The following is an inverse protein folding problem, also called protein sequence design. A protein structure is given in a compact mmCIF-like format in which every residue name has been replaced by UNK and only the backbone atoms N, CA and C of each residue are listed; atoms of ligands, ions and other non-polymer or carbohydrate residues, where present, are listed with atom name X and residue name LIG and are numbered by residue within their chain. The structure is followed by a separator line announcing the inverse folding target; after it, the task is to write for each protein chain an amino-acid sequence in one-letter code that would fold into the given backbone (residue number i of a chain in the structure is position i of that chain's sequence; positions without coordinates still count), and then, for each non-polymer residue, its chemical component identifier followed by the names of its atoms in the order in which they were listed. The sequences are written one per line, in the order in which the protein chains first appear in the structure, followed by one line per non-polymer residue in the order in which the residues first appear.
data_IF_291988609089
#
_entry.id   IF_291988609089
#
_cell.length_a   1.000
_cell.length_b   1.000
_cell.length_c   1.000
_cell.angle_alpha   90.00
_cell.angle_beta   90.00
_cell.angle_gamma   90.00
#
_symmetry.space_group_name_H-M   'P 1'
#
loop_
_entity.id
_entity.type
_entity.pdbx_description
1 polymer ?
#
# COMPACT_ATOMS: atom_id res chain seq x y z
N UNK A 1 -29.53 20.70 -22.27
CA UNK A 1 -28.38 21.29 -22.25
C UNK A 1 -27.83 21.19 -23.55
N UNK A 2 -28.60 20.76 -24.62
CA UNK A 2 -28.16 20.61 -26.11
C UNK A 2 -28.72 22.15 -26.92
N UNK A 3 -29.15 22.54 -26.78
CA UNK A 3 -30.27 24.09 -26.95
C UNK A 3 -29.39 25.48 -26.43
N UNK A 4 -29.27 24.85 -25.25
CA UNK A 4 -28.24 26.25 -24.90
C UNK A 4 -26.60 26.32 -25.62
N UNK A 5 -26.03 25.63 -26.18
CA UNK A 5 -25.07 25.49 -27.16
C UNK A 5 -25.27 25.78 -28.16
N UNK A 6 -26.40 25.78 -29.23
CA UNK A 6 -26.13 26.62 -30.14
C UNK A 6 -26.83 28.24 -30.20
N UNK A 7 -27.01 28.86 -28.94
CA UNK A 7 -27.19 30.24 -29.26
C UNK A 7 -26.19 30.83 -28.83
N UNK A 8 -24.52 30.29 -29.03
CA UNK A 8 -23.22 30.69 -28.36
C UNK A 8 -22.74 30.62 -29.77
N UNK A 9 -23.15 29.76 -30.91
CA UNK A 9 -22.17 30.42 -32.34
C UNK A 9 -22.51 31.41 -32.83
N UNK A 10 -22.14 32.31 -33.01
CA UNK A 10 -22.33 33.67 -33.51
C UNK A 10 -22.33 33.92 -34.75
N UNK A 11 -22.92 33.13 -35.47
CA UNK A 11 -23.16 33.14 -37.02
C UNK A 11 -23.66 34.79 -37.74
N UNK A 12 -23.06 35.10 -37.31
CA UNK A 12 -22.45 36.80 -38.46
C UNK A 12 -23.55 36.33 -39.29
N UNK A 13 -24.52 36.70 -39.57
CA UNK A 13 -25.21 36.82 -40.99
C UNK A 13 -24.43 38.05 -41.75
N UNK A 14 -24.12 37.71 -42.16
CA UNK A 14 -23.12 38.39 -43.53
C UNK A 14 -24.10 39.47 -44.03
N UNK A 15 -23.42 40.90 -43.92
CA UNK A 15 -24.17 41.83 -44.01
C UNK A 15 -24.61 41.77 -45.48
N UNK A 16 -25.74 42.54 -45.45
CA UNK A 16 -26.27 43.12 -47.20
C UNK A 16 -25.63 43.21 -48.31
N UNK A 17 -24.71 43.74 -48.13
CA UNK A 17 -23.90 43.65 -49.77
C UNK A 17 -22.89 42.91 -50.40
N UNK A 18 -23.09 41.58 -49.43
CA UNK A 18 -22.13 40.58 -49.51
C UNK A 18 -23.21 39.39 -50.46
N UNK A 19 -24.39 39.56 -50.19
CA UNK A 19 -25.09 38.51 -50.81
C UNK A 19 -25.26 39.13 -52.51
N UNK A 20 -25.26 39.97 -52.72
CA UNK A 20 -25.38 40.57 -54.08
C UNK A 20 -23.84 39.85 -55.07
N UNK A 21 -22.95 39.24 -54.54
CA UNK A 21 -21.85 38.30 -55.35
C UNK A 21 -21.89 36.83 -54.99
N UNK A 22 -23.12 36.37 -54.68
CA UNK A 22 -22.62 35.00 -54.38
C UNK A 22 -22.71 34.06 -55.91
N UNK A 23 -21.47 34.47 -56.18
CA UNK A 23 -21.15 33.31 -57.69
C UNK A 23 -21.69 32.12 -57.24
N UNK A 24 -22.62 31.29 -57.75
CA UNK A 24 -23.21 29.93 -58.18
C UNK A 24 -22.17 29.10 -58.42
N UNK A 25 -20.82 29.11 -57.74
CA UNK A 25 -19.72 27.99 -58.59
C UNK A 25 -20.01 26.55 -57.32
N UNK A 26 -20.84 26.79 -56.40
CA UNK A 26 -20.63 25.39 -55.12
C UNK A 26 -22.35 25.14 -55.59
N UNK A 27 -21.49 24.10 -56.38
CA UNK A 27 -22.78 22.70 -56.85
C UNK A 27 -23.38 22.17 -55.42
N UNK A 28 -23.29 22.22 -54.21
CA UNK A 28 -24.20 22.35 -53.27
C UNK A 28 -25.15 23.27 -52.80
N UNK A 29 -25.05 24.56 -53.32
CA UNK A 29 -25.99 25.54 -53.09
C UNK A 29 -26.63 25.86 -54.55
N UNK A 30 -28.17 26.04 -54.20
CA UNK A 30 -29.41 26.38 -55.28
C UNK A 30 -30.04 27.87 -55.17
N UNK A 31 -30.34 28.29 -55.42
CA UNK A 31 -31.19 29.48 -55.58
C UNK A 31 -32.61 29.02 -56.34
N UNK A 32 -33.89 29.48 -55.38
CA UNK A 32 -35.29 29.54 -55.79
C UNK A 32 -35.52 31.03 -55.51
N UNK A 33 -36.06 31.29 -56.68
CA UNK A 33 -37.15 32.45 -56.62
C UNK A 33 -38.36 31.90 -56.80
N UNK A 34 -39.34 32.83 -55.51
CA UNK A 34 -40.63 32.24 -55.36
C UNK A 34 -41.54 33.76 -55.62
N UNK A 35 -42.36 33.54 -56.76
CA UNK A 35 -43.77 34.63 -56.47
C UNK A 35 -44.85 34.01 -56.44
N UNK A 36 -45.57 33.90 -54.96
CA UNK A 36 -46.43 33.24 -54.95
C UNK A 36 -46.76 31.48 -55.29
N UNK A 37 -45.86 31.40 -57.01
CA UNK A 37 -45.14 29.79 -57.24
C UNK A 37 -43.83 29.76 -57.32
N UNK A 38 -43.48 28.65 -57.50
CA UNK A 38 -41.97 28.63 -57.90
C UNK A 38 -41.21 29.42 -59.54
N UNK A 39 -40.71 30.12 -59.81
CA UNK A 39 -40.73 31.29 -60.65
C UNK A 39 -39.22 30.91 -61.42
N UNK A 40 -38.59 30.14 -60.61
CA UNK A 40 -36.65 30.23 -61.52
C UNK A 40 -35.98 29.42 -60.60
N UNK A 41 -35.23 28.44 -60.80
CA UNK A 41 -34.15 27.40 -60.33
C UNK A 41 -33.15 27.62 -60.91
N UNK A 42 -32.34 28.21 -60.23
CA UNK A 42 -30.67 28.26 -60.59
C UNK A 42 -29.93 27.99 -59.42
N UNK A 43 -29.32 27.05 -60.70
CA UNK A 43 -28.51 25.63 -59.63
C UNK A 43 -27.97 24.43 -60.61
N UNK A 44 -26.78 23.67 -60.40
CA UNK A 44 -26.71 22.53 -61.43
C UNK A 44 -26.56 21.66 -61.05
N UNK A 45 -27.67 21.18 -59.40
CA UNK A 45 -27.46 20.18 -58.65
C UNK A 45 -29.18 19.37 -59.25
N UNK A 46 -28.54 18.55 -60.35
CA UNK A 46 -30.36 17.48 -60.71
C UNK A 46 -30.72 16.54 -59.65
N UNK A 47 -29.83 15.81 -58.71
CA UNK A 47 -29.92 16.02 -57.96
C UNK A 47 -31.24 16.75 -57.07
N UNK A 48 -30.70 17.52 -56.46
CA UNK A 48 -31.36 18.60 -55.58
C UNK A 48 -33.00 19.10 -56.12
N UNK A 49 -32.68 18.60 -57.50
CA UNK A 49 -34.47 19.18 -58.73
C UNK A 49 -35.24 18.50 -58.43
N UNK A 50 -34.63 17.30 -58.90
CA UNK A 50 -35.46 15.98 -58.63
C UNK A 50 -36.51 15.94 -56.94
N UNK A 51 -35.20 16.35 -56.21
CA UNK A 51 -35.93 16.01 -54.96
C UNK A 51 -36.92 17.22 -54.52
N UNK A 52 -36.51 18.31 -54.75
CA UNK A 52 -37.05 19.43 -54.55
C UNK A 52 -38.95 19.70 -55.65
N UNK A 53 -38.40 18.94 -56.26
CA UNK A 53 -39.76 19.14 -57.38
C UNK A 53 -41.05 18.04 -56.80
N UNK A 54 -40.52 16.82 -55.86
CA UNK A 54 -41.03 16.06 -55.59
C UNK A 54 -41.52 16.30 -53.95
N UNK A 55 -40.86 16.98 -53.05
CA UNK A 55 -41.48 17.80 -51.90
C UNK A 55 -41.16 19.63 -51.70
N UNK A 56 -42.23 19.96 -52.60
CA UNK A 56 -42.04 21.24 -52.73
C UNK A 56 -42.58 22.08 -51.40
N UNK A 57 -43.57 21.72 -50.90
CA UNK A 57 -44.31 22.06 -49.56
C UNK A 57 -43.14 21.99 -48.78
N UNK A 58 -42.40 21.16 -48.24
CA UNK A 58 -40.98 21.24 -47.41
C UNK A 58 -39.92 22.37 -47.18
N UNK A 59 -39.80 22.49 -48.60
CA UNK A 59 -38.96 23.95 -49.27
C UNK A 59 -39.56 25.55 -48.96
N UNK A 60 -41.49 25.25 -48.98
CA UNK A 60 -41.79 26.95 -48.90
C UNK A 60 -41.13 27.37 -47.53
N UNK A 61 -40.94 28.58 -48.02
CA UNK A 61 -40.32 30.02 -47.33
C UNK A 61 -41.23 30.45 -45.99
N UNK A 62 -41.07 29.63 -44.66
CA UNK A 62 -42.01 29.79 -43.72
C UNK A 62 -41.25 31.21 -43.04
N UNK A 63 -40.19 31.14 -42.99
CA UNK A 63 -39.69 32.52 -42.15
C UNK A 63 -38.65 33.23 -42.84
N UNK A 64 -38.50 34.45 -43.01
CA UNK A 64 -37.90 35.55 -43.84
C UNK A 64 -37.09 36.06 -42.95
N UNK A 65 -35.86 35.94 -43.41
CA UNK A 65 -34.29 36.63 -42.93
C UNK A 65 -33.38 35.71 -42.16
N UNK A 66 -34.44 34.25 -41.79
CA UNK A 66 -33.74 33.29 -40.52
C UNK A 66 -33.69 32.14 -41.59
N UNK A 67 -32.42 31.23 -40.69
CA UNK A 67 -31.94 30.02 -41.36
C UNK A 67 -33.00 28.66 -41.20
N UNK A 68 -33.59 28.11 -41.72
CA UNK A 68 -34.30 26.88 -41.81
C UNK A 68 -33.59 26.05 -42.10
N UNK A 69 -33.88 25.04 -40.95
CA UNK A 69 -32.96 23.21 -41.43
C UNK A 69 -34.31 22.58 -42.03
N UNK A 70 -34.12 22.02 -43.45
CA UNK A 70 -35.08 21.34 -43.62
C UNK A 70 -34.24 19.67 -44.03
N UNK A 71 -35.43 18.75 -43.28
CA UNK A 71 -35.34 17.62 -43.53
C UNK A 71 -35.86 16.21 -44.43
N UNK A 72 -35.82 16.18 -45.82
CA UNK A 72 -36.42 15.40 -46.96
C UNK A 72 -35.66 14.20 -47.34
N UNK A 73 -36.33 13.21 -47.23
CA UNK A 73 -35.58 11.74 -48.06
C UNK A 73 -34.34 11.07 -47.02
N UNK A 74 -34.34 11.93 -46.00
CA UNK A 74 -33.11 11.47 -44.97
C UNK A 74 -31.98 12.50 -45.61
N UNK A 75 -31.91 13.34 -46.21
CA UNK A 75 -31.36 14.51 -46.73
C UNK A 75 -31.53 15.77 -45.63
N UNK A 76 -30.67 16.42 -45.25
CA UNK A 76 -30.43 17.85 -44.83
C UNK A 76 -29.71 18.94 -45.22
N UNK A 77 -31.26 19.79 -45.19
CA UNK A 77 -30.77 21.18 -46.13
C UNK A 77 -30.39 22.50 -45.73
N UNK A 78 -30.41 23.55 -45.55
CA UNK A 78 -30.18 24.25 -44.85
C UNK A 78 -30.34 25.91 -45.68
N UNK A 79 -31.89 26.30 -45.85
CA UNK A 79 -32.32 27.12 -46.45
C UNK A 79 -32.24 28.92 -45.62
N UNK A 80 -31.74 29.82 -46.62
CA UNK A 80 -32.07 30.97 -45.93
C UNK A 80 -33.31 31.95 -47.21
N UNK A 81 -33.92 32.87 -46.90
CA UNK A 81 -34.78 33.28 -47.84
C UNK A 81 -34.74 34.58 -46.95
N UNK A 82 -34.73 35.38 -48.57
CA UNK A 82 -35.24 37.29 -48.29
C UNK A 82 -35.96 37.55 -49.27
N UNK A 83 -36.75 38.52 -48.61
CA UNK A 83 -37.25 39.40 -49.92
C UNK A 83 -36.99 40.32 -50.63
N UNK A 84 -36.87 40.31 -51.79
CA UNK A 84 -36.35 41.44 -53.17
C UNK A 84 -37.13 41.70 -54.15
N UNK A 85 -37.53 42.69 -54.35
CA UNK A 85 -38.03 43.66 -55.46
C UNK A 85 -39.71 42.82 -55.52
N UNK A 86 -40.21 42.50 -54.06
CA UNK A 86 -41.93 41.73 -54.28
C UNK A 86 -41.89 40.11 -54.63
N UNK A 87 -40.40 40.07 -54.61
CA UNK A 87 -40.33 38.20 -55.10
C UNK A 87 -39.29 37.92 -53.44
N UNK A 88 -39.19 36.73 -53.38
CA UNK A 88 -38.87 35.95 -52.48
C UNK A 88 -37.82 34.85 -52.91
N UNK A 89 -36.33 35.57 -52.51
CA UNK A 89 -35.32 34.51 -52.63
C UNK A 89 -34.50 33.75 -51.71
N UNK A 90 -34.93 32.40 -51.91
CA UNK A 90 -34.00 31.79 -51.11
C UNK A 90 -32.86 31.01 -51.67
N UNK A 91 -31.86 30.72 -50.63
CA UNK A 91 -30.96 30.12 -50.89
C UNK A 91 -30.78 28.58 -50.12
N UNK A 92 -30.68 27.66 -50.91
CA UNK A 92 -30.60 26.45 -50.28
C UNK A 92 -29.32 25.36 -50.37
N UNK A 93 -29.01 25.11 -49.33
CA UNK A 93 -27.43 24.44 -48.87
C UNK A 93 -28.01 22.80 -49.00
N UNK A 94 -27.55 21.76 -49.29
CA UNK A 94 -27.56 20.66 -48.93
C UNK A 94 -26.10 20.47 -47.63
N UNK A 95 -26.59 19.91 -46.61
CA UNK A 95 -25.84 20.14 -45.48
C UNK A 95 -25.52 18.38 -44.77
N UNK A 96 -26.14 17.62 -45.95
CA UNK A 96 -26.25 16.44 -45.36
C UNK A 96 -24.38 15.33 -45.02
N UNK A 97 -23.92 16.01 -45.77
CA UNK A 97 -22.37 15.44 -45.40
C UNK A 97 -22.17 16.00 -44.36
N UNK A 98 -22.05 16.93 -44.08
CA UNK A 98 -21.34 17.75 -42.84
C UNK A 98 -22.49 17.49 -41.27
N UNK A 99 -23.70 16.98 -41.77
CA UNK A 99 -24.33 16.39 -40.39
C UNK A 99 -24.23 15.00 -40.06
N UNK A 100 -24.03 14.31 -41.49
CA UNK A 100 -23.24 13.02 -41.25
C UNK A 100 -21.90 12.49 -40.32
N UNK A 101 -21.18 13.67 -40.95
CA UNK A 101 -19.91 14.28 -40.69
C UNK A 101 -19.84 14.27 -38.73
N UNK A 102 -20.32 14.99 -38.22
CA UNK A 102 -20.93 15.54 -37.16
C UNK A 102 -21.39 14.13 -36.34
N UNK A 103 -22.42 13.57 -36.72
CA UNK A 103 -23.10 12.99 -35.93
C UNK A 103 -21.92 11.83 -35.99
N UNK A 104 -20.77 11.39 -37.10
CA UNK A 104 -20.01 9.99 -36.49
C UNK A 104 -18.89 10.61 -35.58
N UNK A 105 -18.72 11.57 -35.66
CA UNK A 105 -17.89 12.09 -34.65
C UNK A 105 -18.26 12.46 -33.39
N UNK A 106 -19.52 12.58 -32.85
CA UNK A 106 -20.07 12.69 -31.41
C UNK A 106 -20.64 11.40 -31.14
N UNK A 107 -20.62 10.04 -32.12
CA UNK A 107 -20.60 8.91 -31.22
C UNK A 107 -19.34 7.96 -31.01
N UNK A 108 -18.05 8.40 -32.40
CA UNK A 108 -16.80 8.32 -31.64
C UNK A 108 -16.48 8.97 -30.42
N UNK A 109 -17.05 10.28 -30.20
CA UNK A 109 -16.39 10.86 -28.89
C UNK A 109 -17.46 9.91 -27.93
N UNK A 110 -18.78 9.86 -27.67
CA UNK A 110 -19.62 9.03 -26.68
C UNK A 110 -18.88 7.54 -26.76
N UNK A 111 -19.05 7.15 -27.71
CA UNK A 111 -17.93 5.34 -27.58
C UNK A 111 -16.56 5.40 -26.54
N UNK A 112 -15.88 6.44 -27.37
CA UNK A 112 -14.36 6.42 -26.74
C UNK A 112 -14.47 7.24 -25.01
N UNK A 113 -15.09 8.20 -24.66
CA UNK A 113 -15.69 8.58 -23.59
C UNK A 113 -15.92 7.29 -22.51
N UNK A 114 -17.12 6.69 -23.16
CA UNK A 114 -17.77 5.30 -22.21
C UNK A 114 -16.49 4.40 -22.02
N UNK A 115 -15.84 3.96 -22.62
CA UNK A 115 -14.72 3.11 -23.19
C UNK A 115 -13.33 3.71 -22.07
N UNK A 116 -13.05 4.63 -22.12
CA UNK A 116 -12.28 5.50 -21.31
C UNK A 116 -12.64 5.13 -19.99
N UNK A 117 -13.91 5.94 -19.40
CA UNK A 117 -14.33 5.78 -18.05
C UNK A 117 -14.73 4.11 -17.34
N UNK A 118 -15.08 3.08 -18.33
CA UNK A 118 -14.85 1.78 -18.26
C UNK A 118 -13.73 1.55 -17.42
N UNK A 119 -12.66 1.55 -18.54
CA UNK A 119 -11.39 1.28 -18.53
C UNK A 119 -10.66 2.22 -16.97
N UNK A 120 -11.01 3.23 -17.04
CA UNK A 120 -10.28 4.42 -15.77
C UNK A 120 -11.43 3.51 -14.58
N UNK A 121 -12.76 3.40 -14.04
CA UNK A 121 -13.02 2.85 -12.97
C UNK A 121 -12.36 1.65 -12.76
N UNK A 122 -12.09 0.47 -13.54
CA UNK A 122 -11.49 -0.95 -13.42
C UNK A 122 -10.17 -0.90 -13.61
N UNK A 123 -9.27 0.16 -13.35
CA UNK A 123 -8.43 0.31 -13.04
C UNK A 123 -8.17 1.03 -11.59
N UNK A 124 -9.22 1.86 -11.21
CA UNK A 124 -9.32 2.31 -10.10
C UNK A 124 -9.29 1.34 -8.93
N UNK A 125 -10.59 0.36 -9.51
CA UNK A 125 -10.69 -0.70 -8.44
C UNK A 125 -9.77 -1.43 -8.04
N UNK A 126 -9.09 -2.01 -9.20
CA UNK A 126 -7.78 -2.62 -9.16
C UNK A 126 -6.70 -2.40 -8.47
N UNK A 127 -6.31 -1.09 -8.23
CA UNK A 127 -5.17 -0.28 -7.48
C UNK A 127 -5.97 -0.13 -6.21
N UNK A 128 -7.02 0.38 -5.78
CA UNK A 128 -7.60 0.67 -4.69
C UNK A 128 -7.44 -0.55 -3.75
N UNK A 129 -7.99 -2.04 -4.63
CA UNK A 129 -7.85 -3.19 -3.88
C UNK A 129 -6.72 -3.78 -3.22
N UNK A 130 -5.14 -3.08 -4.63
CA UNK A 130 -3.97 -3.58 -4.19
C UNK A 130 -3.27 -2.70 -3.31
N UNK A 131 -3.86 -1.66 -3.10
CA UNK A 131 -3.20 -0.54 -1.99
C UNK A 131 -3.26 -0.94 -0.30
N UNK A 132 -5.03 -0.99 -0.99
CA UNK A 132 -6.15 -0.91 1.05
C UNK A 132 -5.28 -2.53 1.24
N UNK A 133 -5.28 -3.53 0.92
CA UNK A 133 -4.84 -4.61 1.68
C UNK A 133 -3.35 -4.60 2.60
N UNK A 134 -2.31 -3.99 1.74
CA UNK A 134 -1.10 -4.09 2.76
C UNK A 134 -1.77 -2.73 4.09
N UNK A 135 -2.26 -1.76 3.65
CA UNK A 135 -2.87 -0.94 5.13
C UNK A 135 -3.79 -1.67 5.81
N UNK A 136 -4.35 -2.81 5.52
CA UNK A 136 -5.38 -3.26 6.23
C UNK A 136 -4.87 -4.68 6.96
N UNK A 137 -3.88 -5.23 6.63
CA UNK A 137 -3.13 -6.10 7.34
C UNK A 137 -2.31 -5.52 8.14
N UNK A 138 -1.71 -4.50 7.75
CA UNK A 138 -0.46 -3.67 8.85
C UNK A 138 -1.30 -2.90 9.79
N UNK A 139 -2.84 -2.73 9.85
CA UNK A 139 -3.87 -2.25 10.73
C UNK A 139 -4.35 -3.43 11.53
N UNK A 140 -4.44 -3.89 11.39
CA UNK A 140 -5.07 -5.49 11.79
C UNK A 140 -3.54 -6.08 12.82
N UNK A 141 -2.21 -6.27 12.63
CA UNK A 141 -1.35 -6.72 13.33
C UNK A 141 -1.31 -5.44 14.09
N UNK A 142 -1.31 -4.33 14.32
CA UNK A 142 -1.55 -2.84 15.17
C UNK A 142 -2.55 -3.24 16.23
N UNK A 143 -3.89 -3.34 15.80
CA UNK A 143 -4.79 -3.62 16.90
C UNK A 143 -4.30 -5.14 17.77
N UNK A 144 -3.82 -5.83 17.01
CA UNK A 144 -3.50 -6.96 17.66
C UNK A 144 -2.41 -6.78 18.72
N UNK A 145 -1.07 -5.89 18.12
CA UNK A 145 -0.22 -5.73 18.98
C UNK A 145 -0.57 -5.53 20.42
N UNK A 146 -1.31 -3.92 20.19
CA UNK A 146 -2.35 -3.18 21.28
C UNK A 146 -2.98 -4.34 22.52
N UNK A 147 -4.01 -5.44 21.86
CA UNK A 147 -4.42 -6.30 22.67
C UNK A 147 -3.33 -7.46 23.47
N UNK A 148 -2.39 -7.53 22.99
CA UNK A 148 -1.54 -8.50 23.37
C UNK A 148 -0.74 -7.93 24.42
N UNK A 149 -0.21 -6.66 24.13
CA UNK A 149 0.52 -6.01 25.07
C UNK A 149 -0.25 -5.61 26.28
N UNK A 150 -1.79 -5.02 26.10
CA UNK A 150 -2.37 -4.60 27.42
C UNK A 150 -2.52 -6.36 28.08
N UNK A 151 -2.66 -7.70 27.80
CA UNK A 151 -2.91 -8.58 28.22
C UNK A 151 -1.45 -9.43 28.87
N UNK A 152 -0.17 -8.78 28.30
CA UNK A 152 0.85 -9.44 28.67
C UNK A 152 1.11 -8.08 30.06
N UNK A 153 0.24 -7.00 29.76
CA UNK A 153 1.08 -6.31 31.67
C UNK A 153 -0.42 -6.48 32.51
N UNK A 154 -1.07 -6.68 32.00
CA UNK A 154 -2.39 -7.17 33.48
C UNK A 154 -2.17 -8.53 34.15
N UNK A 155 -1.57 -9.48 33.59
CA UNK A 155 -1.09 -10.18 34.40
C UNK A 155 0.25 -9.84 35.89
N UNK A 156 1.43 -9.59 35.15
CA UNK A 156 2.30 -9.21 36.60
C UNK A 156 1.69 -8.06 37.04
N UNK A 157 0.87 -7.57 36.77
CA UNK A 157 0.24 -6.47 37.71
C UNK A 157 -0.57 -7.06 38.85
N UNK A 158 -1.67 -7.72 38.44
CA UNK A 158 -2.59 -8.67 39.28
C UNK A 158 -1.54 -9.18 40.14
N UNK A 159 -0.32 -10.08 39.38
CA UNK A 159 0.33 -10.99 40.67
C UNK A 159 1.24 -10.06 41.76
N UNK A 160 1.32 -8.40 41.08
CA UNK A 160 1.86 -7.66 42.29
C UNK A 160 1.08 -7.15 43.18
N UNK A 161 -0.32 -6.29 42.68
CA UNK A 161 -1.39 -6.26 43.72
C UNK A 161 -1.92 -7.19 44.50
N UNK A 162 -1.76 -8.72 44.14
CA UNK A 162 -2.48 -9.53 44.49
C UNK A 162 -1.04 -9.67 46.46
N UNK A 163 -0.31 -10.08 45.22
CA UNK A 163 1.01 -9.85 46.68
C UNK A 163 1.37 -8.43 47.74
N UNK A 164 1.18 -7.88 47.31
CA UNK A 164 0.65 -6.30 47.77
C UNK A 164 -0.33 -6.48 49.03
N UNK A 165 -1.88 -7.37 48.47
CA UNK A 165 -2.94 -7.27 49.47
C UNK A 165 -2.17 -8.32 50.60
N UNK A 166 -1.68 -9.37 50.26
CA UNK A 166 -1.04 -10.02 50.99
C UNK A 166 -0.56 -9.57 52.03
N UNK A 167 0.51 -8.58 52.01
CA UNK A 167 1.70 -8.07 52.84
C UNK A 167 0.60 -6.91 53.59
N UNK A 168 -0.91 -6.12 53.02
CA UNK A 168 -1.22 -5.12 54.07
C UNK A 168 -2.21 -6.25 55.03
N UNK A 169 -2.35 -7.62 54.95
CA UNK A 169 -3.25 -8.85 55.82
C UNK A 169 -2.62 -9.11 56.23
N UNK A 170 -1.06 -8.44 56.58
CA UNK A 170 -0.16 -9.04 57.69
C UNK A 170 0.74 -7.85 58.37
N UNK A 171 -0.02 -7.14 58.98
CA UNK A 171 0.91 -5.84 59.18
C UNK A 171 1.59 -6.07 60.34
N UNK A 172 1.48 -7.09 61.04
CA UNK A 172 2.87 -7.87 62.17
C UNK A 172 3.92 -8.56 62.02
N UNK A 173 3.44 -8.77 60.43
CA UNK A 173 4.88 -9.77 59.78
C UNK A 173 5.98 -9.11 59.63
N UNK A 174 7.25 -9.69 59.84
CA UNK A 174 8.53 -9.18 59.09
C UNK A 174 8.95 -9.06 58.19
N UNK A 175 9.47 -8.10 57.54
CA UNK A 175 10.18 -8.23 55.97
C UNK A 175 11.15 -9.92 55.69
N UNK A 176 11.05 -10.32 56.84
CA UNK A 176 12.37 -11.90 56.45
C UNK A 176 11.28 -12.73 56.71
N UNK A 177 9.56 -12.87 56.88
CA UNK A 177 8.57 -13.72 56.86
C UNK A 177 7.76 -13.30 55.51
N UNK A 178 8.21 -12.01 54.88
CA UNK A 178 7.39 -11.59 53.88
C UNK A 178 8.43 -11.65 52.80
N UNK A 179 9.64 -11.87 52.80
CA UNK A 179 10.57 -11.87 52.14
C UNK A 179 10.12 -12.56 50.26
N UNK A 180 9.78 -14.09 50.05
CA UNK A 180 9.01 -14.40 49.45
C UNK A 180 8.14 -13.69 48.67
N UNK A 181 7.09 -12.69 49.41
CA UNK A 181 6.23 -12.29 48.59
C UNK A 181 6.77 -10.97 47.92
N UNK A 182 8.10 -10.29 48.53
CA UNK A 182 8.47 -9.04 48.08
C UNK A 182 9.26 -9.38 47.10
N UNK A 183 9.91 -10.36 46.96
CA UNK A 183 10.83 -10.65 46.15
C UNK A 183 10.17 -11.30 44.69
N UNK A 184 9.09 -11.64 45.12
CA UNK A 184 7.93 -12.49 44.04
C UNK A 184 7.60 -10.33 43.15
N UNK A 185 7.19 -9.50 43.81
CA UNK A 185 6.54 -7.93 43.69
C UNK A 185 7.94 -8.01 43.08
N UNK A 186 9.01 -7.54 43.36
CA UNK A 186 10.51 -6.53 42.89
C UNK A 186 10.68 -7.78 41.09
N UNK A 187 10.43 -9.38 41.43
CA UNK A 187 10.78 -9.89 39.78
C UNK A 187 9.88 -9.38 38.92
N UNK A 188 8.14 -9.03 39.01
CA UNK A 188 7.08 -8.94 38.14
C UNK A 188 7.85 -7.15 37.74
N UNK A 189 7.83 -6.44 38.76
CA UNK A 189 8.11 -5.27 38.70
C UNK A 189 9.32 -5.12 37.87
N UNK A 190 10.45 -6.14 37.72
CA UNK A 190 11.48 -5.80 36.10
C UNK A 190 10.71 -6.38 35.59
N UNK A 191 10.27 -7.52 34.87
CA UNK A 191 9.76 -7.95 33.84
C UNK A 191 8.84 -7.14 33.49
N UNK A 192 7.76 -6.20 34.00
CA UNK A 192 7.12 -5.12 33.48
C UNK A 192 8.10 -4.13 32.76
N UNK A 193 9.02 -3.60 33.82
CA UNK A 193 9.66 -2.54 32.81
C UNK A 193 10.55 -3.21 31.59
N UNK A 194 10.96 -4.11 31.68
CA UNK A 194 11.43 -5.01 30.15
C UNK A 194 10.47 -4.77 30.00
N UNK A 195 9.38 -5.26 29.92
CA UNK A 195 8.18 -5.46 28.79
C UNK A 195 7.94 -4.47 28.01
N UNK A 196 7.73 -2.76 28.86
CA UNK A 196 7.83 -1.62 28.58
C UNK A 196 8.53 -1.61 27.77
N UNK A 197 10.06 -1.15 27.79
CA UNK A 197 10.91 -0.95 27.51
C UNK A 197 10.98 -1.93 25.98
N UNK A 198 10.67 -2.97 25.43
CA UNK A 198 10.82 -3.82 24.60
C UNK A 198 9.29 -3.36 23.29
N UNK A 199 8.27 -2.98 24.17
CA UNK A 199 7.37 -2.16 23.62
C UNK A 199 7.85 -1.31 23.02
N UNK A 200 8.34 -0.30 23.81
CA UNK A 200 8.94 1.51 23.20
C UNK A 200 9.87 1.34 22.25
N UNK A 201 10.58 0.20 22.14
CA UNK A 201 12.10 0.41 21.02
C UNK A 201 10.58 -0.49 19.74
N UNK A 202 10.00 -1.55 19.82
CA UNK A 202 9.33 -1.66 18.55
C UNK A 202 8.34 -0.76 18.18
N UNK A 203 7.88 0.11 18.84
CA UNK A 203 6.71 1.06 18.36
C UNK A 203 7.51 1.93 17.62
N UNK A 204 8.57 2.44 18.53
CA UNK A 204 9.52 3.21 17.72
C UNK A 204 10.62 2.78 16.65
N UNK A 205 10.66 1.00 16.21
CA UNK A 205 10.93 0.70 15.65
C UNK A 205 10.16 0.76 14.07
N UNK A 206 8.70 0.49 14.27
CA UNK A 206 7.65 0.73 13.23
C UNK A 206 8.02 2.14 12.57
N UNK A 207 7.82 3.18 13.21
CA UNK A 207 7.82 4.75 13.06
C UNK A 207 9.35 5.22 12.00
N UNK A 208 10.12 4.12 12.19
CA UNK A 208 11.83 4.33 11.54
C UNK A 208 12.33 5.58 12.31
N UNK A 209 11.86 5.83 13.65
CA UNK A 209 12.46 6.57 14.02
C UNK A 209 14.01 6.36 15.14
N UNK A 210 14.64 5.73 15.08
CA UNK A 210 15.71 4.81 15.75
C UNK A 210 16.15 4.87 15.20
N UNK A 211 17.41 5.75 14.98
CA UNK A 211 18.71 6.02 14.61
C UNK A 211 19.89 5.06 15.07
N UNK A 212 20.40 4.33 14.26
CA UNK A 212 21.56 3.59 14.67
C UNK A 212 23.21 4.05 14.61
N UNK A 213 23.68 3.82 15.89
CA UNK A 213 25.08 4.39 15.95
C UNK A 213 25.82 3.30 15.41
N UNK A 214 25.86 3.18 14.06
CA UNK A 214 26.83 2.29 13.91
C UNK A 214 28.28 2.69 13.71
N UNK A 215 29.17 1.66 14.09
CA UNK A 215 30.64 2.62 14.20
C UNK A 215 31.42 0.24 13.91
N UNK A 216 32.29 1.08 13.65
CA UNK A 216 33.86 -0.61 13.96
C UNK A 216 33.75 -0.92 14.87
N UNK A 217 33.48 -2.38 15.06
CA UNK A 217 34.32 -2.42 16.18
C UNK A 217 34.97 -4.03 16.32
N UNK A 218 35.56 -5.14 17.22
CA UNK A 218 35.39 -5.89 16.96
C UNK A 218 34.83 -6.88 17.54
N UNK A 219 33.76 -7.43 16.88
CA UNK A 219 32.79 -8.09 17.02
C UNK A 219 33.30 -10.04 17.87
N UNK A 220 34.55 -10.20 17.92
CA UNK A 220 34.90 -11.55 17.86
C UNK A 220 35.03 -11.25 19.91
N UNK A 221 35.58 -10.19 20.17
CA UNK A 221 35.62 -9.80 21.67
C UNK A 221 34.16 -8.81 22.24
N UNK A 222 33.21 -9.20 21.39
CA UNK A 222 32.12 -8.44 22.22
C UNK A 222 31.50 -9.74 22.36
N UNK A 223 31.57 -10.98 21.49
CA UNK A 223 30.70 -11.99 21.94
C UNK A 223 32.06 -12.91 22.98
N UNK A 224 32.59 -12.98 22.82
CA UNK A 224 33.91 -12.97 24.12
C UNK A 224 33.12 -12.37 25.21
N UNK A 225 33.03 -11.19 25.52
CA UNK A 225 32.41 -10.19 26.50
C UNK A 225 31.00 -11.04 27.20
N UNK A 226 30.04 -11.19 25.61
CA UNK A 226 28.93 -11.38 26.31
C UNK A 226 28.22 -12.53 26.59
N UNK A 227 29.37 -13.98 25.97
CA UNK A 227 29.50 -15.52 26.48
C UNK A 227 29.82 -15.67 28.08
N UNK A 228 30.81 -15.05 28.18
CA UNK A 228 31.77 -15.61 29.44
C UNK A 228 30.41 -15.44 30.98
N UNK A 229 30.00 -14.31 30.61
CA UNK A 229 28.75 -14.89 32.54
C UNK A 229 28.15 -16.09 31.83
N UNK A 230 27.54 -16.15 30.76
CA UNK A 230 26.24 -17.33 30.29
C UNK A 230 27.49 -18.55 30.48
N UNK A 231 28.59 -18.48 30.41
CA UNK A 231 28.87 -20.14 30.63
C UNK A 231 29.15 -20.41 32.38
N UNK A 232 28.96 -19.43 32.58
CA UNK A 232 28.90 -19.79 34.64
C UNK A 232 27.82 -19.72 34.83
N UNK A 233 26.65 -19.17 34.18
CA UNK A 233 25.55 -19.83 34.39
C UNK A 233 24.87 -21.20 34.09
N UNK A 234 25.27 -21.25 32.71
CA UNK A 234 24.94 -22.86 32.32
C UNK A 234 26.02 -24.02 32.95
N UNK A 235 27.13 -23.43 33.86
CA UNK A 235 27.55 -24.50 34.52
C UNK A 235 26.45 -24.77 35.73
N UNK A 236 26.45 -23.46 36.24
CA UNK A 236 25.14 -24.21 37.45
C UNK A 236 23.80 -24.69 37.31
N UNK A 237 23.65 -24.89 35.96
CA UNK A 237 22.15 -25.09 35.44
C UNK A 237 22.58 -26.77 34.62
N UNK A 238 23.90 -27.06 34.86
CA UNK A 238 24.80 -28.19 34.35
C UNK A 238 24.10 -28.55 32.85
N UNK A 239 24.67 -27.48 32.08
CA UNK A 239 24.51 -27.33 30.59
C UNK A 239 25.89 -26.93 30.34
N UNK A 240 26.66 -27.12 28.52
CA UNK A 240 27.77 -27.18 28.49
C UNK A 240 27.78 -25.79 27.57
N UNK A 241 28.65 -24.85 27.52
CA UNK A 241 28.37 -24.05 26.80
C UNK A 241 29.58 -23.61 26.17
N UNK A 242 29.76 -23.81 24.51
CA UNK A 242 30.96 -23.28 23.63
C UNK A 242 30.92 -22.69 23.13
N UNK A 243 32.21 -21.37 22.65
CA UNK A 243 32.21 -20.56 21.93
C UNK A 243 33.06 -20.59 20.61
N UNK A 244 32.85 -20.71 19.61
CA UNK A 244 33.85 -20.84 18.64
C UNK A 244 34.15 -19.23 17.47
N UNK A 245 35.33 -18.66 17.78
CA UNK A 245 35.03 -17.66 16.82
C UNK A 245 36.41 -17.11 16.40
N UNK A 246 36.53 -16.78 15.47
CA UNK A 246 37.75 -16.75 14.51
C UNK A 246 37.89 -15.36 15.09
N UNK A 247 39.08 -15.13 15.47
CA UNK A 247 39.82 -13.75 15.85
C UNK A 247 39.97 -13.15 14.56
N UNK A 248 39.68 -11.27 15.03
CA UNK A 248 39.90 -10.33 14.33
C UNK A 248 38.38 -9.95 13.34
N UNK A 249 37.44 -10.54 13.78
CA UNK A 249 36.30 -10.06 12.72
C UNK A 249 35.69 -8.86 12.98
N UNK A 250 35.90 -7.92 12.25
CA UNK A 250 35.88 -6.60 12.17
C UNK A 250 34.42 -6.40 11.49
N UNK A 251 33.33 -6.00 12.58
CA UNK A 251 31.81 -5.34 12.21
C UNK A 251 31.47 -3.96 11.87
N UNK A 252 30.83 -3.37 11.11
CA UNK A 252 30.20 -2.13 11.09
C UNK A 252 28.73 -2.17 11.37
N UNK A 253 28.49 -1.95 12.80
CA UNK A 253 27.14 -1.61 13.10
C UNK A 253 27.09 -1.17 14.64
N UNK A 254 25.36 -1.32 15.17
CA UNK A 254 25.60 -0.66 16.51
C UNK A 254 25.64 -2.04 17.22
N UNK A 255 26.95 -1.32 18.49
CA UNK A 255 27.37 -2.50 19.18
C UNK A 255 26.15 -2.79 20.36
N UNK A 256 25.84 -2.11 20.90
CA UNK A 256 24.51 -2.19 21.69
C UNK A 256 23.57 -2.60 21.28
N UNK A 257 22.97 -3.01 20.21
CA UNK A 257 21.90 -3.46 19.63
C UNK A 257 22.35 -4.93 19.29
N UNK A 258 23.62 -4.90 18.55
CA UNK A 258 24.64 -6.46 18.76
C UNK A 258 24.32 -7.17 20.44
N UNK A 259 24.92 -6.83 21.13
CA UNK A 259 25.06 -7.30 21.96
C UNK A 259 23.17 -7.57 22.54
N UNK A 260 22.60 -6.55 22.12
CA UNK A 260 20.70 -6.72 22.60
C UNK A 260 20.34 -8.03 21.88
N UNK A 261 20.15 -8.75 20.49
CA UNK A 261 20.40 -9.89 19.65
C UNK A 261 21.01 -10.64 20.39
N UNK A 262 22.58 -10.59 20.34
CA UNK A 262 23.02 -12.03 20.96
C UNK A 262 22.78 -12.15 22.66
N UNK A 263 21.86 -11.57 23.36
CA UNK A 263 21.22 -11.87 24.73
C UNK A 263 20.07 -12.11 24.63
N UNK A 264 19.47 -12.45 23.66
CA UNK A 264 18.01 -12.72 22.92
C UNK A 264 18.00 -14.09 22.45
N UNK A 265 19.27 -14.41 21.58
CA UNK A 265 19.36 -15.44 21.29
C UNK A 265 19.76 -16.42 22.30
N UNK A 266 20.94 -16.04 23.50
CA UNK A 266 21.21 -16.74 24.46
C UNK A 266 20.72 -17.23 25.23
N UNK A 267 19.57 -16.33 25.60
CA UNK A 267 18.56 -16.26 26.32
C UNK A 267 17.61 -17.32 26.42
N UNK A 268 17.15 -17.50 24.94
CA UNK A 268 16.70 -18.68 24.42
C UNK A 268 17.04 -19.95 24.45
N UNK A 269 18.27 -19.91 24.22
CA UNK A 269 19.01 -21.41 23.73
C UNK A 269 19.47 -21.58 25.83
N UNK A 270 19.45 -20.89 26.62
CA UNK A 270 19.39 -21.21 27.93
C UNK A 270 17.77 -21.23 28.28
N UNK A 271 17.16 -20.73 27.84
CA UNK A 271 15.55 -21.49 28.63
C UNK A 271 14.99 -22.43 28.05
N UNK A 272 15.49 -22.96 26.62
CA UNK A 272 14.98 -24.30 26.21
C UNK A 272 16.02 -25.67 26.23
N UNK A 273 17.10 -24.85 26.40
CA UNK A 273 18.05 -26.07 26.54
C UNK A 273 17.85 -27.10 27.84
N UNK A 274 17.86 -28.59 28.35
CA UNK A 274 17.41 -29.36 29.65
C UNK A 274 18.75 -29.18 30.05
N UNK A 275 18.62 -29.53 31.24
CA UNK A 275 19.83 -29.90 32.19
C UNK A 275 20.75 -30.68 31.44
N UNK A 276 22.33 -30.93 31.15
CA UNK A 276 22.90 -31.95 30.51
C UNK A 276 23.24 -31.83 29.31
N UNK A 277 22.29 -30.44 28.61
CA UNK A 277 22.08 -30.17 27.12
C UNK A 277 23.50 -29.03 26.84
N UNK A 278 23.47 -28.84 25.47
CA UNK A 278 24.88 -28.39 24.43
C UNK A 278 24.27 -27.13 23.89
N UNK A 279 24.96 -26.12 24.20
CA UNK A 279 24.74 -24.84 23.37
C UNK A 279 26.03 -24.61 22.88
N UNK A 280 26.29 -23.91 21.94
CA UNK A 280 27.41 -23.81 20.80
C UNK A 280 27.13 -22.69 19.77
N UNK A 281 28.03 -21.45 20.18
CA UNK A 281 27.81 -20.35 19.39
C UNK A 281 29.11 -20.03 18.66
N UNK A 282 28.86 -20.17 17.56
CA UNK A 282 29.91 -20.50 15.79
C UNK A 282 30.19 -18.68 15.90
N UNK A 283 30.97 -18.72 15.13
CA UNK A 283 31.17 -16.92 14.38
C UNK A 283 32.13 -16.92 13.44
N UNK A 284 31.79 -17.11 12.39
CA UNK A 284 32.52 -17.11 11.37
C UNK A 284 32.82 -16.16 9.80
N UNK A 285 33.29 -15.66 8.93
CA UNK A 285 33.47 -14.93 8.52
C UNK A 285 34.16 -15.36 7.00
N UNK A 286 33.28 -14.77 5.81
CA UNK A 286 33.89 -14.67 4.50
C UNK A 286 34.16 -13.96 3.89
N UNK A 287 34.54 -13.44 2.44
CA UNK A 287 35.18 -12.35 1.87
C UNK A 287 33.59 -11.50 1.84
N UNK A 288 32.35 -11.81 2.10
CA UNK A 288 31.72 -10.62 1.89
C UNK A 288 30.62 -10.95 3.10
N UNK A 289 30.56 -11.86 3.82
CA UNK A 289 29.23 -11.78 5.02
C UNK A 289 30.25 -12.17 6.06
N UNK A 290 29.46 -12.08 7.31
CA UNK A 290 29.96 -12.73 8.96
C UNK A 290 28.59 -13.25 9.10
N UNK A 291 28.84 -15.30 9.63
CA UNK A 291 27.48 -15.46 10.03
C UNK A 291 27.96 -16.02 11.62
N UNK A 292 26.40 -15.82 12.43
CA UNK A 292 26.31 -16.33 13.58
C UNK A 292 25.83 -17.26 13.88
N UNK A 293 25.96 -18.12 14.59
CA UNK A 293 25.24 -19.57 14.64
C UNK A 293 24.83 -19.58 16.26
N UNK A 294 23.97 -19.69 16.74
CA UNK A 294 23.55 -20.24 17.81
C UNK A 294 22.93 -21.62 17.83
N UNK A 295 23.32 -22.78 18.56
CA UNK A 295 23.05 -23.68 18.33
C UNK A 295 22.35 -24.75 19.94
N UNK A 296 21.30 -24.73 20.05
CA UNK A 296 21.24 -25.54 21.47
C UNK A 296 20.47 -27.36 20.70
N UNK A 297 20.63 -28.13 21.78
CA UNK A 297 20.18 -29.42 21.62
C UNK A 297 19.28 -29.82 22.53
N UNK A 298 18.48 -28.80 22.78
CA UNK A 298 16.85 -27.97 23.45
C UNK A 298 15.55 -29.16 22.89
N UNK A 299 14.69 -28.57 23.51
CA UNK A 299 13.72 -29.18 22.77
C UNK A 299 13.03 -28.88 21.82
N UNK A 300 13.73 -28.11 20.90
CA UNK A 300 13.19 -27.51 19.49
C UNK A 300 12.43 -27.40 18.98
N UNK A 301 11.79 -26.79 17.98
CA UNK A 301 10.23 -26.24 17.59
C UNK A 301 9.69 -27.10 16.54
N UNK A 302 8.38 -27.16 16.51
CA UNK A 302 7.00 -27.90 15.60
C UNK A 302 7.65 -27.12 14.24
N UNK A 303 7.68 -27.64 13.15
CA UNK A 303 7.18 -27.31 11.81
C UNK A 303 6.22 -26.45 11.64
N UNK A 304 5.24 -26.11 12.02
CA UNK A 304 4.18 -25.54 11.80
C UNK A 304 4.75 -24.13 12.96
N UNK A 305 5.75 -24.02 13.45
CA UNK A 305 5.47 -22.56 14.71
C UNK A 305 6.62 -22.12 14.58
N UNK A 306 7.79 -22.27 13.44
CA UNK A 306 8.99 -22.04 12.37
C UNK A 306 8.92 -20.90 12.02
N UNK A 307 7.64 -20.49 11.28
CA UNK A 307 6.89 -19.61 10.40
C UNK A 307 6.59 -18.30 11.03
N UNK A 308 6.30 -18.45 12.31
CA UNK A 308 5.83 -17.71 13.69
C UNK A 308 6.87 -17.38 14.54
N UNK A 309 8.41 -17.89 14.78
CA UNK A 309 8.64 -17.70 15.69
C UNK A 309 9.00 -16.23 15.73
N UNK A 310 9.47 -15.19 14.69
CA UNK A 310 9.84 -14.04 14.78
C UNK A 310 8.11 -12.88 14.67
N UNK A 311 7.00 -13.41 15.12
CA UNK A 311 6.14 -12.34 15.01
C UNK A 311 5.72 -12.09 16.69
N UNK A 312 5.42 -11.16 17.00
CA UNK A 312 5.36 -10.23 18.12
C UNK A 312 4.23 -11.13 18.42
N UNK A 313 4.28 -11.19 19.82
CA UNK A 313 4.06 -11.88 21.39
C UNK A 313 3.48 -13.29 20.80
N UNK A 314 4.36 -13.99 19.71
CA UNK A 314 4.27 -15.02 19.44
C UNK A 314 5.31 -16.50 20.81
N UNK A 315 4.89 -17.23 21.28
CA UNK A 315 4.78 -18.21 22.12
C UNK A 315 4.37 -19.89 21.58
N UNK A 316 5.06 -20.59 21.84
CA UNK A 316 4.48 -21.96 21.46
C UNK A 316 4.18 -22.72 22.45
N UNK A 317 3.28 -23.69 23.03
CA UNK A 317 2.13 -24.14 23.52
C UNK A 317 2.89 -24.27 24.55
N UNK A 318 4.64 -24.61 24.87
CA UNK A 318 5.22 -25.32 26.06
C UNK A 318 5.77 -23.88 26.67
N UNK A 319 6.05 -23.11 25.83
CA UNK A 319 6.63 -21.71 26.19
C UNK A 319 5.57 -20.82 27.22
N UNK A 320 4.34 -21.03 26.70
CA UNK A 320 3.37 -20.46 27.86
C UNK A 320 2.92 -20.64 29.00
N UNK A 321 3.03 -21.96 29.34
CA UNK A 321 2.79 -22.48 30.97
C UNK A 321 4.09 -22.24 31.87
N UNK A 322 5.45 -21.67 31.35
CA UNK A 322 6.24 -21.37 31.94
C UNK A 322 6.40 -19.66 32.38
N UNK A 323 5.49 -19.50 31.93
CA UNK A 323 5.32 -17.56 32.07
C UNK A 323 6.68 -16.67 31.89
N UNK A 324 7.61 -17.53 31.62
CA UNK A 324 8.31 -16.51 31.11
C UNK A 324 9.44 -15.83 29.57
N UNK A 325 8.92 -15.09 29.48
CA UNK A 325 8.66 -13.78 28.58
C UNK A 325 7.61 -13.77 27.45
N UNK A 326 7.64 -12.43 26.93
CA UNK A 326 6.08 -11.91 26.33
C UNK A 326 6.47 -12.14 25.42
N UNK A 327 7.32 -13.17 24.44
CA UNK A 327 7.39 -13.49 23.08
C UNK A 327 7.72 -12.32 22.11
N UNK A 328 8.29 -11.17 22.41
CA UNK A 328 8.78 -9.77 21.74
C UNK A 328 10.53 -10.13 21.67
N UNK A 329 11.30 -11.48 22.46
CA UNK A 329 12.84 -11.17 22.23
C UNK A 329 13.20 -11.67 20.45
N UNK A 330 12.41 -12.54 19.96
CA UNK A 330 12.87 -12.76 18.87
C UNK A 330 12.42 -11.86 17.35
N UNK A 331 11.33 -11.34 17.84
CA UNK A 331 11.14 -10.07 17.13
C UNK A 331 11.78 -8.86 17.05
N UNK A 332 12.14 -8.66 18.31
CA UNK A 332 13.51 -7.35 18.45
C UNK A 332 14.59 -7.98 17.57
N UNK A 333 15.04 -9.56 17.96
CA UNK A 333 16.15 -9.93 17.00
C UNK A 333 16.03 -9.77 15.98
N UNK A 334 15.33 -10.28 15.56
CA UNK A 334 14.62 -9.98 13.93
C UNK A 334 15.04 -8.73 13.36
N UNK A 335 14.40 -7.53 13.80
CA UNK A 335 14.71 -6.29 13.90
C UNK A 335 16.13 -5.70 13.84
N UNK A 336 16.92 -6.28 14.87
CA UNK A 336 18.07 -5.76 14.69
C UNK A 336 18.78 -6.21 13.63
N UNK A 337 18.71 -7.26 13.10
CA UNK A 337 19.08 -8.08 11.82
C UNK A 337 19.30 -7.12 10.64
N UNK A 338 17.75 -6.53 10.78
CA UNK A 338 16.79 -6.08 9.70
C UNK A 338 17.67 -4.72 9.03
N UNK A 339 17.70 -4.47 10.37
CA UNK A 339 18.83 -2.99 10.55
C UNK A 339 20.13 -2.96 10.04
N UNK A 340 20.69 -3.90 10.18
CA UNK A 340 22.13 -4.13 9.94
C UNK A 340 22.58 -4.41 8.48
N UNK A 341 21.14 -4.94 7.83
CA UNK A 341 20.93 -5.60 6.27
C UNK A 341 21.49 -7.03 6.23
N UNK A 342 21.19 -7.24 7.96
CA UNK A 342 21.39 -8.98 7.93
C UNK A 342 20.13 -9.90 7.40
N UNK A 343 20.20 -11.26 7.57
CA UNK A 343 19.13 -11.96 7.65
C UNK A 343 19.20 -13.06 8.39
N UNK A 344 18.33 -12.97 9.29
CA UNK A 344 18.22 -14.31 10.73
C UNK A 344 17.45 -15.24 10.15
N UNK A 345 17.67 -16.80 9.93
CA UNK A 345 17.05 -17.89 9.82
C UNK A 345 16.66 -18.89 11.19
N UNK A 346 15.99 -19.79 11.09
CA UNK A 346 16.30 -20.64 12.17
C UNK A 346 15.81 -22.53 11.29
N UNK A 347 16.63 -23.17 12.04
CA UNK A 347 16.51 -24.43 11.70
C UNK A 347 16.28 -25.03 12.66
N UNK A 348 14.88 -26.26 13.17
CA UNK A 348 15.21 -26.59 14.32
C UNK A 348 13.85 -27.94 13.80
N UNK A 349 14.18 -29.07 14.73
CA UNK A 349 13.24 -29.78 14.68
C UNK A 349 12.81 -30.39 16.14
N UNK A 350 11.73 -30.70 16.63
CA UNK A 350 11.04 -30.99 17.74
C UNK A 350 11.95 -32.17 18.29
N UNK A 351 12.93 -32.38 19.48
CA UNK A 351 13.27 -33.30 20.46
C UNK A 351 14.80 -32.85 19.94
N UNK A 352 15.09 -32.46 19.12
CA UNK A 352 16.40 -32.14 18.58
C UNK A 352 17.47 -31.02 18.76
N UNK A 353 16.54 -30.15 18.95
CA UNK A 353 17.36 -28.55 19.21
C UNK A 353 16.56 -27.27 18.29
N UNK A 354 17.26 -26.35 18.11
CA UNK A 354 17.11 -25.03 17.28
C UNK A 354 18.41 -24.73 16.93
N UNK A 355 18.90 -24.49 15.70
CA UNK A 355 19.98 -23.79 15.43
C UNK A 355 19.54 -22.54 15.17
N UNK A 356 19.61 -20.85 15.60
CA UNK A 356 19.41 -19.42 15.09
C UNK A 356 20.30 -18.98 13.77
N UNK A 357 20.69 -18.69 13.12
CA UNK A 357 21.73 -18.39 11.93
C UNK A 357 21.44 -16.87 11.69
N UNK A 358 22.68 -16.05 12.04
CA UNK A 358 22.35 -15.22 11.55
C UNK A 358 23.51 -14.52 10.72
N UNK A 359 23.00 -13.99 8.98
CA UNK A 359 24.41 -13.30 8.26
C UNK A 359 24.14 -11.79 7.84
N UNK A 360 25.16 -11.38 8.54
CA UNK A 360 25.40 -10.07 7.77
C UNK A 360 26.34 -9.64 6.74
N UNK A 361 25.83 -8.98 5.97
CA UNK A 361 26.87 -8.73 4.64
C UNK A 361 28.11 -7.70 5.48
N UNK A 362 29.19 -8.30 5.00
CA UNK A 362 30.60 -7.55 5.53
C UNK A 362 30.70 -6.08 4.93
N UNK A 363 30.41 -5.47 3.39
CA UNK A 363 30.32 -3.79 3.40
C UNK A 363 28.86 -3.69 3.69
N UNK A 364 28.57 -2.96 4.51
CA UNK A 364 27.09 -2.22 4.92
C UNK A 364 27.69 -1.31 4.30
N UNK A 365 26.75 -0.29 3.14
CA UNK A 365 26.35 1.00 2.85
C UNK A 365 26.24 1.70 4.48
N UNK A 366 27.13 2.67 4.44
CA UNK A 366 26.98 3.94 5.51
C UNK A 366 25.43 4.55 4.98
#
# INVERSE_FOLDING_TARGET
MIAQYREKLDVKVPPRKRMENIQIGDPRVTRITWNGKIVKIEGDNRKFRSIFEENLESFSPEKLEELQDIEVQGRYFRAFSLQKDGEIVQIVRDITAEEGMLNTLFLILVIGCSIGSLCAIGIGFFLAGRALVPIQSSWEKQQQFVSDASHELRTPLAVIQSKTDVLFQSPSATIEEKAMDISTISKECRRLSKLVSNLLLLARSDSNQIEMDKKIFELDKLLEEIVAPYKEIASYQEKEMMLKVERGVSFMGDRERIHQMMVILLDNAMKYTNEGGHIQIDCTQTSSSIRIQVKDDGIGVKEEDIPKLFDRFYQGDKARSTSEGAGLGLSIANWIVEKHYGKISVESKWGDGTCFEVIFPKNQKI
#
